data_IF_206822853451
#
_entry.id   IF_206822853451
#
_cell.length_a   1.000
_cell.length_b   1.000
_cell.length_c   1.000
_cell.angle_alpha   90.00
_cell.angle_beta   90.00
_cell.angle_gamma   90.00
#
_symmetry.space_group_name_H-M   'P 1'
#
loop_
_entity.id
_entity.type
_entity.pdbx_description
1 polymer ?
#
# COMPACT_ATOMS: atom_id res chain seq x y z
N UNK A 1 -19.63 -12.24 -5.93
CA UNK A 1 -19.82 -13.09 -6.91
C UNK A 1 -18.74 -13.29 -7.28
N UNK A 2 -18.03 -12.42 -7.80
CA UNK A 2 -16.66 -12.73 -8.60
C UNK A 2 -15.56 -13.82 -7.94
N UNK A 3 -15.26 -13.47 -6.36
CA UNK A 3 -14.70 -14.41 -5.28
C UNK A 3 -15.13 -15.69 -5.72
N UNK A 4 -16.63 -16.34 -4.86
CA UNK A 4 -16.91 -17.39 -5.27
C UNK A 4 -16.11 -17.79 -6.65
N UNK A 5 -16.77 -17.38 -7.78
CA UNK A 5 -16.37 -18.36 -8.57
C UNK A 5 -15.05 -18.47 -8.89
N UNK A 6 -14.29 -17.69 -8.20
CA UNK A 6 -12.56 -17.94 -8.55
C UNK A 6 -12.43 -19.13 -7.63
N UNK A 7 -12.96 -19.19 -6.25
CA UNK A 7 -12.63 -20.39 -5.49
C UNK A 7 -13.19 -21.69 -6.24
N UNK A 8 -14.50 -21.56 -7.43
CA UNK A 8 -14.64 -22.84 -7.28
C UNK A 8 -14.10 -23.37 -8.69
N UNK A 9 -13.81 -22.41 -9.62
CA UNK A 9 -12.68 -22.65 -10.50
C UNK A 9 -11.14 -23.27 -10.02
N UNK A 10 -10.81 -22.77 -8.77
CA UNK A 10 -9.45 -23.33 -8.16
C UNK A 10 -10.00 -24.57 -7.91
N UNK A 11 -10.94 -24.93 -7.37
CA UNK A 11 -11.52 -26.66 -6.80
C UNK A 11 -11.62 -27.21 -8.24
N UNK A 12 -12.04 -27.02 -9.13
CA UNK A 12 -12.52 -27.74 -10.63
C UNK A 12 -10.79 -28.18 -11.15
N UNK A 13 -10.28 -26.93 -11.08
CA UNK A 13 -8.73 -26.92 -11.64
C UNK A 13 -8.07 -28.40 -11.03
N UNK A 14 -8.25 -28.54 -9.22
CA UNK A 14 -7.74 -29.36 -8.49
C UNK A 14 -8.44 -30.30 -8.74
N UNK A 15 -9.45 -31.19 -9.70
CA UNK A 15 -10.88 -32.28 -9.58
C UNK A 15 -11.16 -32.20 -8.08
N UNK A 16 -11.32 -31.32 -7.61
CA UNK A 16 -11.83 -31.70 -6.07
C UNK A 16 -13.24 -31.13 -6.42
N UNK A 17 -14.47 -32.20 -5.68
CA UNK A 17 -15.79 -32.13 -5.88
C UNK A 17 -16.69 -31.09 -4.85
N UNK A 18 -15.74 -30.79 -4.15
CA UNK A 18 -16.24 -29.48 -2.67
C UNK A 18 -15.03 -28.53 -3.10
N UNK A 19 -15.83 -27.36 -1.94
CA UNK A 19 -14.73 -25.96 -2.45
C UNK A 19 -14.24 -25.99 -0.67
N UNK A 20 -12.94 -25.76 -0.34
CA UNK A 20 -12.38 -25.67 0.96
C UNK A 20 -12.08 -24.33 0.82
N UNK A 21 -11.46 -24.00 2.32
CA UNK A 21 -11.08 -22.80 2.79
C UNK A 21 -9.72 -22.34 1.72
N UNK A 22 -8.95 -23.38 1.43
CA UNK A 22 -8.23 -22.91 1.30
C UNK A 22 -8.24 -22.46 -0.52
N UNK A 23 -9.21 -22.66 -1.00
CA UNK A 23 -9.75 -22.21 -2.82
C UNK A 23 -9.93 -20.50 -2.71
N UNK A 24 -10.90 -20.65 -1.29
CA UNK A 24 -11.45 -19.12 -1.03
C UNK A 24 -10.26 -18.30 -0.66
N UNK A 25 -9.22 -18.66 0.18
CA UNK A 25 -8.00 -17.81 0.09
C UNK A 25 -7.29 -17.74 -0.74
N UNK A 26 -7.45 -18.55 -2.06
CA UNK A 26 -6.70 -18.30 -3.13
C UNK A 26 -6.87 -17.51 -3.62
N UNK A 27 -8.92 -17.54 -4.24
CA UNK A 27 -9.17 -16.59 -5.00
C UNK A 27 -9.39 -15.34 -4.02
N UNK A 28 -9.26 -15.08 -2.76
CA UNK A 28 -8.99 -13.58 -1.82
C UNK A 28 -7.89 -13.12 -2.79
N UNK A 29 -6.72 -14.00 -2.84
CA UNK A 29 -5.58 -13.44 -3.19
C UNK A 29 -5.31 -13.06 -4.34
N UNK A 30 -6.17 -14.13 -5.37
CA UNK A 30 -6.37 -13.48 -7.07
C UNK A 30 -7.23 -12.11 -7.50
N UNK A 31 -8.33 -12.17 -6.38
CA UNK A 31 -9.20 -10.95 -6.70
C UNK A 31 -8.54 -9.77 -6.56
N UNK A 32 -7.54 -9.43 -5.25
CA UNK A 32 -6.84 -8.30 -4.74
C UNK A 32 -5.67 -8.67 -5.52
N UNK A 33 -5.19 -9.11 -5.96
CA UNK A 33 -3.54 -8.94 -6.48
C UNK A 33 -3.29 -9.29 -7.74
N UNK A 34 -4.22 -10.23 -8.06
CA UNK A 34 -4.13 -10.74 -9.63
C UNK A 34 -3.71 -12.89 -9.81
N UNK A 35 -3.66 -12.74 -10.88
CA UNK A 35 -2.98 -14.29 -11.10
C UNK A 35 -1.41 -14.31 -10.21
N UNK A 36 -1.22 -15.81 -9.87
CA UNK A 36 0.31 -16.17 -9.67
C UNK A 36 1.15 -15.94 -10.54
N UNK A 37 1.85 -15.63 -10.58
CA UNK A 37 3.34 -15.61 -11.83
C UNK A 37 4.10 -17.05 -12.01
N UNK A 38 4.13 -17.81 -13.05
CA UNK A 38 4.77 -18.85 -12.86
C UNK A 38 5.85 -18.96 -13.77
N UNK A 39 5.51 -18.11 -14.49
CA UNK A 39 6.75 -17.82 -16.16
C UNK A 39 8.30 -16.24 -15.90
N UNK A 40 7.84 -15.96 -14.82
CA UNK A 40 8.92 -14.88 -14.17
C UNK A 40 9.06 -14.80 -13.15
N UNK A 41 10.37 -16.01 -12.94
CA UNK A 41 10.50 -16.33 -11.48
C UNK A 41 12.14 -15.32 -11.27
N UNK A 42 11.44 -14.77 -9.91
CA UNK A 42 12.95 -13.73 -9.27
C UNK A 42 14.09 -14.78 -9.51
N UNK A 43 15.10 -13.97 -9.49
CA UNK A 43 16.27 -14.26 -9.40
C UNK A 43 16.52 -14.46 -7.63
N UNK A 44 17.52 -14.98 -7.25
CA UNK A 44 18.00 -15.50 -5.97
C UNK A 44 18.19 -13.72 -4.79
N UNK A 45 18.64 -13.02 -5.78
CA UNK A 45 18.78 -11.89 -5.14
C UNK A 45 17.94 -10.98 -5.24
N UNK A 46 16.55 -11.23 -5.90
CA UNK A 46 15.36 -10.70 -6.42
C UNK A 46 14.73 -10.76 -5.44
N UNK A 47 14.78 -12.14 -4.82
CA UNK A 47 14.19 -12.75 -3.56
C UNK A 47 14.38 -12.53 -2.21
N UNK A 48 15.64 -12.32 -2.41
CA UNK A 48 16.30 -11.58 -1.02
C UNK A 48 15.80 -10.26 -1.04
N UNK A 49 16.27 -9.27 -2.08
CA UNK A 49 15.69 -7.99 -1.34
C UNK A 49 13.82 -7.92 -1.17
N UNK A 50 12.92 -8.58 -2.07
CA UNK A 50 11.84 -9.01 -1.74
C UNK A 50 11.31 -9.70 -0.12
N UNK A 51 12.22 -10.29 0.11
CA UNK A 51 11.92 -11.11 1.60
C UNK A 51 12.35 -9.89 2.16
N UNK A 52 13.46 -9.24 2.74
CA UNK A 52 13.71 -8.17 3.56
C UNK A 52 12.82 -7.16 3.24
N UNK A 53 11.94 -6.51 1.81
CA UNK A 53 11.36 -5.69 2.08
C UNK A 53 9.81 -6.00 2.98
N UNK A 54 9.14 -7.33 1.99
CA UNK A 54 8.38 -7.67 2.92
C UNK A 54 8.32 -7.56 4.53
N UNK A 55 9.25 -8.57 4.71
CA UNK A 55 9.40 -8.39 6.22
C UNK A 55 9.56 -7.28 7.13
N UNK A 56 10.18 -6.07 6.54
CA UNK A 56 10.26 -5.12 6.78
C UNK A 56 8.87 -3.98 6.99
N UNK A 57 7.79 -3.98 6.01
CA UNK A 57 6.57 -3.84 6.43
C UNK A 57 5.78 -4.64 7.04
N UNK A 58 5.85 -6.27 7.61
CA UNK A 58 5.51 -6.80 8.46
C UNK A 58 5.86 -6.23 9.69
N UNK A 59 7.41 -6.04 10.10
CA UNK A 59 7.63 -6.43 11.24
C UNK A 59 7.34 -4.96 11.92
N UNK A 60 7.32 -4.28 11.05
CA UNK A 60 7.30 -2.37 11.67
C UNK A 60 5.10 -2.50 11.86
N UNK A 61 4.57 -3.39 10.97
CA UNK A 61 3.03 -3.08 11.10
C UNK A 61 2.83 -4.35 12.66
N UNK A 62 3.55 -5.23 13.06
CA UNK A 62 3.34 -5.92 14.01
C UNK A 62 3.71 -4.80 15.48
N UNK A 63 4.83 -4.06 15.33
CA UNK A 63 5.44 -3.18 16.54
C UNK A 63 4.86 -2.16 16.92
N UNK A 64 3.83 -1.36 15.86
CA UNK A 64 2.73 -0.20 16.25
C UNK A 64 1.66 -0.91 16.59
N UNK A 65 1.12 -0.61 17.35
CA UNK A 65 -0.49 -0.85 18.15
C UNK A 65 -1.04 -0.48 17.26
N UNK A 66 -1.70 0.73 16.61
CA UNK A 66 -2.13 1.53 16.07
C UNK A 66 -2.41 0.98 14.36
N UNK A 67 -1.28 0.30 13.94
CA UNK A 67 -0.95 -0.38 12.67
C UNK A 67 -2.39 -1.62 12.22
N UNK A 68 -2.64 -1.73 11.72
CA UNK A 68 -3.21 -2.76 11.17
C UNK A 68 -2.76 -4.17 10.58
N UNK A 69 -3.27 -5.36 11.70
CA UNK A 69 -2.77 -6.07 11.56
C UNK A 69 -2.53 -7.82 10.69
N UNK A 70 -1.40 -7.97 10.41
CA UNK A 70 -0.39 -8.21 9.35
C UNK A 70 -1.37 -10.06 9.91
N UNK A 71 -1.90 -10.23 8.26
CA UNK A 71 -2.35 -11.76 8.40
C UNK A 71 -1.47 -12.71 7.83
N UNK A 72 -1.00 -12.07 6.79
CA UNK A 72 0.11 -13.21 5.61
C UNK A 72 0.91 -12.43 4.77
N UNK A 73 2.38 -12.66 4.93
CA UNK A 73 3.00 -11.85 4.27
C UNK A 73 4.04 -13.13 2.51
N UNK A 74 4.06 -12.96 1.81
CA UNK A 74 4.13 -13.43 0.61
C UNK A 74 5.61 -12.78 -0.49
N UNK A 75 6.48 -13.71 -0.25
CA UNK A 75 7.58 -13.47 -1.50
C UNK A 75 6.95 -14.14 -2.81
N UNK A 76 5.83 -14.66 -3.07
CA UNK A 76 5.78 -15.29 -4.09
C UNK A 76 5.08 -14.12 -5.27
N UNK A 77 5.05 -13.83 -6.07
CA UNK A 77 5.04 -12.77 -7.34
C UNK A 77 3.64 -12.73 -7.96
N UNK A 78 2.68 -12.20 -7.71
CA UNK A 78 1.46 -11.89 -8.32
C UNK A 78 1.17 -10.90 -8.62
N UNK A 79 0.64 -10.79 -9.88
CA UNK A 79 -0.41 -9.63 -11.29
C UNK A 79 1.38 -8.81 -11.35
N UNK A 80 1.17 -7.47 -10.38
CA UNK A 80 2.17 -6.44 -10.93
C UNK A 80 3.34 -6.46 -9.57
N UNK A 81 3.36 -7.31 -9.08
CA UNK A 81 3.95 -7.21 -7.15
C UNK A 81 4.87 -8.19 -7.13
N UNK A 82 6.25 -7.96 -6.63
CA UNK A 82 6.90 -8.97 -6.42
C UNK A 82 7.08 -9.89 -5.09
N UNK A 83 5.97 -8.94 -4.47
CA UNK A 83 5.58 -9.86 -2.89
C UNK A 83 4.81 -8.99 -2.04
N UNK A 84 4.20 -9.84 -1.45
CA UNK A 84 2.95 -8.46 -0.48
C UNK A 84 2.99 -8.81 1.05
N UNK A 85 2.39 -8.10 1.57
CA UNK A 85 1.69 -7.91 3.14
C UNK A 85 0.49 -7.74 3.08
N UNK A 86 -0.40 -8.43 3.50
CA UNK A 86 -1.67 -7.92 3.42
C UNK A 86 -2.11 -8.35 5.23
N UNK A 87 -2.82 -7.01 5.57
CA UNK A 87 -3.05 -6.34 6.25
C UNK A 87 -4.51 -6.77 6.68
N UNK A 88 -5.82 -7.08 7.31
CA UNK A 88 -6.95 -6.89 7.71
C UNK A 88 -7.43 -6.03 8.56
N UNK A 89 -8.09 -4.80 8.36
CA UNK A 89 -8.39 -4.19 9.41
C UNK A 89 -9.56 -4.97 10.40
N UNK A 90 -9.47 -4.72 11.51
CA UNK A 90 -10.14 -5.01 12.73
C UNK A 90 -11.30 -4.96 12.97
N UNK A 91 -11.49 -3.30 12.57
CA UNK A 91 -12.95 -3.18 11.93
C UNK A 91 -13.28 -1.90 11.40
N UNK A 92 -14.58 -2.42 10.20
CA UNK A 92 -14.62 -0.60 9.16
C UNK A 92 -14.61 0.54 10.07
N UNK A 93 -13.63 1.54 9.81
CA UNK A 93 -13.87 2.55 10.72
C UNK A 93 -13.72 3.50 9.37
N UNK A 94 -14.88 4.57 9.62
CA UNK A 94 -14.88 5.49 8.58
C UNK A 94 -14.48 6.76 8.96
N UNK A 95 -13.53 6.51 10.46
CA UNK A 95 -12.57 7.77 10.64
C UNK A 95 -11.50 7.27 11.46
N UNK A 96 -10.47 8.23 10.67
CA UNK A 96 -9.09 7.45 11.01
C UNK A 96 -8.40 9.06 11.86
N UNK A 97 -7.65 8.60 12.84
CA UNK A 97 -7.16 9.44 14.00
C UNK A 97 -5.61 9.74 13.14
N UNK A 98 -5.00 10.99 13.81
CA UNK A 98 -3.25 11.23 13.19
C UNK A 98 -2.40 10.14 13.56
N UNK A 99 -2.56 9.17 14.69
CA UNK A 99 -1.36 8.08 15.06
C UNK A 99 -1.76 6.82 14.36
N UNK A 100 -3.32 6.80 14.07
CA UNK A 100 -3.19 5.85 12.51
C UNK A 100 -2.81 5.88 11.62
N UNK A 101 -2.68 6.66 10.84
CA UNK A 101 -2.32 7.54 9.53
C UNK A 101 -0.52 7.53 9.80
N UNK A 102 0.05 8.39 10.72
CA UNK A 102 1.25 7.87 11.38
C UNK A 102 1.63 6.22 10.77
N UNK A 103 0.82 5.43 11.77
CA UNK A 103 1.20 4.02 11.56
C UNK A 103 0.83 3.34 10.12
N UNK A 104 0.01 3.88 9.42
CA UNK A 104 0.55 3.56 8.05
C UNK A 104 1.59 3.75 7.17
N UNK A 105 1.87 5.25 7.57
CA UNK A 105 2.86 5.98 7.29
C UNK A 105 4.42 5.51 7.56
N UNK A 106 4.43 4.72 8.23
CA UNK A 106 5.68 4.00 9.20
C UNK A 106 5.72 2.65 8.57
N UNK A 107 4.32 1.86 8.64
CA UNK A 107 4.53 0.87 7.90
C UNK A 107 5.04 1.01 6.06
N UNK A 108 4.46 1.36 5.51
CA UNK A 108 4.64 1.87 4.18
C UNK A 108 6.31 2.23 3.84
N UNK A 109 6.89 3.01 5.11
CA UNK A 109 8.36 2.95 5.06
C UNK A 109 8.86 2.08 5.10
N UNK A 110 8.55 0.91 6.03
CA UNK A 110 9.11 -0.05 6.78
C UNK A 110 10.12 -1.14 5.49
N UNK A 111 9.00 -1.42 4.29
CA UNK A 111 10.00 -1.89 3.39
C UNK A 111 11.38 -1.23 2.69
N UNK A 112 11.06 0.16 2.35
CA UNK A 112 12.47 1.45 1.98
C UNK A 112 13.30 0.99 3.34
N UNK A 113 13.23 0.99 4.69
CA UNK A 113 13.91 1.13 5.32
C UNK A 113 14.67 -0.16 5.65
N UNK A 114 14.25 -1.37 6.03
CA UNK A 114 14.34 -2.45 5.36
C UNK A 114 16.12 -2.87 4.87
N UNK A 115 15.17 -2.55 2.96
CA UNK A 115 16.65 -3.27 2.34
C UNK A 115 17.62 -1.63 2.32
N UNK A 116 17.15 -0.74 2.47
CA UNK A 116 18.20 0.51 3.36
C UNK A 116 19.50 0.01 4.20
N UNK A 117 18.92 -0.76 4.87
CA UNK A 117 19.64 -0.99 6.48
C UNK A 117 20.44 -2.47 5.80
N UNK A 118 19.64 -3.70 5.44
CA UNK A 118 20.52 -4.39 4.94
C UNK A 118 21.16 -4.55 3.99
N UNK A 119 20.93 -4.26 2.99
CA UNK A 119 21.92 -4.09 1.38
C UNK A 119 22.57 -2.66 1.13
N UNK A 120 22.57 -1.86 1.91
CA UNK A 120 22.88 -0.26 1.45
C UNK A 120 22.67 0.33 0.29
N UNK A 121 21.72 -0.47 -0.46
CA UNK A 121 21.26 0.12 -1.56
C UNK A 121 19.85 0.44 -1.74
N UNK A 122 19.37 1.09 -2.64
CA UNK A 122 17.68 1.27 -2.73
C UNK A 122 17.05 0.62 -3.78
N UNK A 123 16.69 -0.13 -3.89
CA UNK A 123 15.84 -0.70 -5.30
C UNK A 123 14.52 0.13 -5.49
N UNK A 124 13.99 -0.29 -7.15
CA UNK A 124 12.71 0.33 -7.38
C UNK A 124 11.69 -0.38 -6.97
N UNK A 125 11.45 -1.19 -6.09
CA UNK A 125 10.64 -1.80 -5.47
C UNK A 125 9.61 -0.97 -4.32
N UNK A 126 10.35 -0.20 -3.95
CA UNK A 126 9.75 0.88 -2.75
C UNK A 126 8.77 2.03 -3.34
N UNK A 127 8.37 1.67 -4.73
CA UNK A 127 8.36 2.71 -5.68
C UNK A 127 6.28 3.08 -5.08
N UNK A 128 6.00 2.66 -5.38
CA UNK A 128 4.64 2.73 -5.08
C UNK A 128 4.09 3.06 -3.49
N UNK A 129 4.74 2.51 -2.91
CA UNK A 129 4.98 2.50 -1.31
C UNK A 129 5.03 4.56 -0.76
N UNK A 130 6.42 4.93 -1.87
CA UNK A 130 6.82 5.96 -1.81
C UNK A 130 6.32 7.27 -2.60
N UNK A 131 5.04 6.65 -3.58
CA UNK A 131 3.74 7.47 -3.99
C UNK A 131 2.77 7.73 -3.09
N UNK A 132 2.60 6.58 -1.88
CA UNK A 132 1.17 6.30 -1.16
C UNK A 132 1.83 7.22 -0.02
N UNK A 133 3.14 7.08 0.13
CA UNK A 133 3.87 7.91 1.54
C UNK A 133 3.26 9.20 1.02
N UNK A 134 3.95 9.57 0.45
CA UNK A 134 3.35 11.23 -0.54
C UNK A 134 2.17 12.13 -0.40
N UNK A 135 1.53 10.66 -0.90
CA UNK A 135 0.28 11.47 -0.99
C UNK A 135 -0.40 11.57 0.09
N UNK A 136 -0.61 10.05 1.54
CA UNK A 136 -0.90 10.57 2.45
C UNK A 136 -0.75 11.92 3.19
N UNK A 137 0.68 11.74 2.85
CA UNK A 137 1.51 12.76 4.17
C UNK A 137 1.22 14.19 3.44
N UNK A 138 0.83 14.40 2.04
CA UNK A 138 0.10 15.78 1.50
C UNK A 138 -1.32 16.06 1.90
N UNK A 139 -2.57 14.93 2.02
CA UNK A 139 -3.46 15.17 2.59
C UNK A 139 -3.67 15.42 4.31
N UNK A 140 -2.55 14.86 5.16
CA UNK A 140 -2.47 14.76 6.18
C UNK A 140 -2.71 16.58 6.71
N UNK A 141 -1.12 16.90 5.81
CA UNK A 141 -0.90 18.75 6.01
C UNK A 141 -2.48 19.44 5.19
N UNK A 142 -2.77 19.24 3.66
CA UNK A 142 -3.47 19.98 3.48
C UNK A 142 -4.99 19.56 3.14
N UNK A 143 -5.08 18.60 3.76
CA UNK A 143 -6.85 18.52 3.83
C UNK A 143 -7.08 17.98 5.31
N UNK A 144 -6.53 17.40 5.93
CA UNK A 144 -7.06 16.79 7.40
C UNK A 144 -6.16 17.65 8.63
N UNK A 145 -5.62 19.15 8.22
CA UNK A 145 -5.48 19.99 8.83
C UNK A 145 -4.51 19.09 10.35
N UNK A 146 -3.59 18.40 10.05
CA UNK A 146 -3.05 17.69 11.18
C UNK A 146 -1.28 17.83 11.40
N UNK A 147 -1.36 19.06 10.62
CA UNK A 147 0.65 19.65 10.98
C UNK A 147 0.64 20.46 11.46
N UNK A 148 1.84 21.04 12.10
CA UNK A 148 1.80 22.47 12.50
C UNK A 148 1.46 23.73 11.82
N UNK A 149 1.04 23.50 10.85
CA UNK A 149 0.21 24.98 9.95
C UNK A 149 -1.17 24.99 10.72
N UNK A 150 -1.53 24.35 11.53
CA UNK A 150 -2.77 24.09 12.20
C UNK A 150 -4.25 23.50 11.25
N UNK A 151 -5.10 23.71 12.11
CA UNK A 151 -6.69 22.67 11.48
C UNK A 151 -7.48 23.80 10.12
N UNK A 152 -6.03 24.05 9.08
CA UNK A 152 -6.44 24.59 8.26
C UNK A 152 -6.73 23.83 6.93
N UNK A 153 -7.62 23.68 6.08
CA UNK A 153 -7.38 23.11 4.63
C UNK A 153 -7.15 23.59 3.13
N UNK A 154 -5.80 23.59 3.54
CA UNK A 154 -5.25 24.14 1.71
C UNK A 154 -5.79 23.43 -0.14
N UNK A 155 -5.72 24.38 -0.39
CA UNK A 155 -6.71 23.77 -2.30
C UNK A 155 -7.53 23.22 -1.96
N UNK A 156 -8.49 24.32 -2.29
CA UNK A 156 -9.82 24.35 -2.93
C UNK A 156 -10.17 23.43 -3.78
N UNK A 157 -10.60 22.11 -4.06
CA UNK A 157 -11.03 21.84 -5.67
C UNK A 157 -12.60 22.51 -5.67
N UNK A 158 -12.40 23.80 -6.66
CA UNK A 158 -13.84 23.55 -7.00
C UNK A 158 -14.01 22.97 -8.42
N UNK A 159 -14.44 21.86 -7.70
CA UNK A 159 -15.27 20.90 -8.69
C UNK A 159 -16.59 21.25 -9.22
N UNK A 160 -16.68 22.06 -10.31
CA UNK A 160 -17.84 22.14 -11.39
C UNK A 160 -18.68 21.11 -12.04
N UNK A 161 -19.45 20.17 -11.36
CA UNK A 161 -19.21 18.42 -11.91
C UNK A 161 -20.11 18.92 -13.08
N UNK A 162 -20.29 19.97 -13.65
CA UNK A 162 -21.23 19.85 -15.00
C UNK A 162 -20.40 20.19 -16.27
N UNK A 163 -18.76 20.66 -16.22
CA UNK A 163 -18.53 20.84 -17.30
C UNK A 163 -17.24 20.37 -17.87
N UNK A 164 -17.12 19.18 -17.61
CA UNK A 164 -16.26 18.40 -17.95
C UNK A 164 -14.63 18.75 -18.06
N UNK A 165 -14.50 19.70 -17.28
CA UNK A 165 -12.60 20.59 -17.02
C UNK A 165 -12.48 20.14 -15.52
N UNK A 166 -11.26 19.84 -15.63
CA UNK A 166 -10.50 19.69 -14.79
C UNK A 166 -10.08 21.07 -14.10
N UNK A 167 -10.98 21.99 -13.18
CA UNK A 167 -10.39 23.23 -12.33
C UNK A 167 -8.86 23.06 -12.11
N UNK A 168 -8.01 23.39 -12.93
CA UNK A 168 -6.40 24.04 -11.79
C UNK A 168 -7.27 24.01 -10.85
N UNK A 169 -6.44 23.25 -9.55
CA UNK A 169 -6.24 23.32 -8.28
C UNK A 169 -6.00 24.85 -7.54
N UNK A 170 -6.74 25.64 -7.15
CA UNK A 170 -6.52 26.88 -6.48
C UNK A 170 -5.32 26.81 -5.37
N UNK A 171 -4.31 27.77 -5.57
CA UNK A 171 -3.18 27.38 -4.54
C UNK A 171 -3.50 28.74 -3.82
N UNK A 172 -4.13 28.66 -2.82
CA UNK A 172 -4.29 29.37 -1.45
C UNK A 172 -3.11 29.12 -0.58
N UNK A 173 -1.54 29.35 -0.94
CA UNK A 173 -0.76 29.67 -0.17
C UNK A 173 0.40 30.33 -0.72
N UNK A 174 1.16 30.69 -0.41
CA UNK A 174 2.27 31.61 -0.45
C UNK A 174 3.91 30.32 -1.46
N UNK A 175 4.38 30.82 -1.96
CA UNK A 175 5.23 29.70 -2.75
C UNK A 175 6.71 30.23 -2.62
N UNK A 176 6.93 30.46 -1.45
CA UNK A 176 8.44 30.98 -1.25
C UNK A 176 9.53 29.82 -2.12
N UNK A 177 10.00 30.19 -2.99
CA UNK A 177 11.55 29.79 -3.44
C UNK A 177 12.25 29.61 -2.73
N UNK A 178 12.47 28.51 -2.22
CA UNK A 178 14.03 28.51 -1.54
C UNK A 178 15.10 28.15 -2.69
N UNK A 179 15.63 29.39 -3.15
CA UNK A 179 16.86 29.20 -3.83
C UNK A 179 18.27 28.34 -3.07
N UNK A 180 17.98 27.39 -3.64
CA UNK A 180 19.25 26.40 -3.50
C UNK A 180 20.29 26.94 -3.98
N UNK A 181 21.70 27.62 -2.99
CA UNK A 181 22.87 27.90 -3.54
C UNK A 181 23.34 26.74 -3.24
N UNK A 182 23.73 26.14 -3.98
CA UNK A 182 24.53 24.77 -4.27
C UNK A 182 25.78 25.35 -3.51
#
# INVERSE_FOLDING_TARGET
ANLVNEAAIFAARRDKKQIYQEEFLESIEKVLLGPERKSHLLSKKEKEICAFHEAGHALVAASIPEAEQVRKISIVSRGMVAGYTLALPKEEKRIKTKSEFLAELSVLLGGFCAERLKFKEISTGATNDLEKVSLLTRNLVTKYGMSKLGPISFGKKESMPFLGWEAETERNYLQNKILHKT
#
